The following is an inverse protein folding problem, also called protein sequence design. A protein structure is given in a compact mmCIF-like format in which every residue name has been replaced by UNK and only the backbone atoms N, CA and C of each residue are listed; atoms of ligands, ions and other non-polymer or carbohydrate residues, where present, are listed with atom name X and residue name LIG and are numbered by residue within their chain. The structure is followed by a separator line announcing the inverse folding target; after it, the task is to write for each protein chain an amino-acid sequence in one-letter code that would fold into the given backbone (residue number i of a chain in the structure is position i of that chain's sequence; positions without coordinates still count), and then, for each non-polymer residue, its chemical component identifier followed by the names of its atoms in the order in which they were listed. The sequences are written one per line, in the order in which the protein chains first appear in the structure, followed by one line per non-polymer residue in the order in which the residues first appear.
data_IF_903085446841
#
_entry.id   IF_903085446841
#
_cell.length_a   1.000
_cell.length_b   1.000
_cell.length_c   1.000
_cell.angle_alpha   90.00
_cell.angle_beta   90.00
_cell.angle_gamma   90.00
#
_symmetry.space_group_name_H-M   'P 1'
#
loop_
_entity.id
_entity.type
_entity.pdbx_description
1 polymer ?
#
# COMPACT_ATOMS: atom_id res chain seq x y z
N UNK A 1 8.05 -2.76 -3.51
CA UNK A 1 7.61 -4.11 -4.14
C UNK A 1 8.54 -4.88 -4.21
N UNK A 2 10.15 -4.38 -4.69
CA UNK A 2 10.97 -5.38 -4.89
C UNK A 2 11.37 -6.02 -3.76
N UNK A 3 11.79 -5.45 -2.75
CA UNK A 3 12.04 -6.34 -1.42
C UNK A 3 10.95 -7.13 -0.86
N UNK A 4 9.55 -7.23 -1.58
CA UNK A 4 8.34 -8.07 -1.04
C UNK A 4 8.35 -9.23 -2.20
N UNK A 5 8.71 -8.59 -3.51
CA UNK A 5 9.21 -10.04 -4.54
C UNK A 5 10.41 -10.98 -4.49
N UNK A 6 11.43 -10.54 -3.57
CA UNK A 6 12.32 -11.35 -3.14
C UNK A 6 11.70 -12.31 -1.72
N UNK A 7 11.07 -11.63 -1.36
CA UNK A 7 10.36 -12.73 -0.07
C UNK A 7 9.20 -13.14 -0.53
N UNK A 8 8.78 -13.12 -1.61
CA UNK A 8 7.90 -14.15 -1.94
C UNK A 8 8.25 -14.20 -3.93
N UNK A 9 9.43 -14.56 -4.02
CA UNK A 9 9.82 -15.00 -5.86
C UNK A 9 8.78 -15.54 -6.35
N UNK A 10 7.52 -16.44 -5.93
CA UNK A 10 6.80 -17.22 -6.41
C UNK A 10 6.08 -15.96 -7.25
N UNK A 11 5.47 -14.94 -6.53
CA UNK A 11 4.40 -14.14 -7.02
C UNK A 11 4.67 -13.57 -8.46
N UNK A 12 5.41 -13.07 -8.37
CA UNK A 12 6.07 -12.04 -9.55
C UNK A 12 5.73 -13.16 -11.17
N UNK A 13 5.74 -14.53 -10.76
CA UNK A 13 5.85 -15.18 -12.10
C UNK A 13 4.33 -15.85 -12.63
N UNK A 14 3.35 -15.30 -11.27
CA UNK A 14 2.10 -16.01 -11.64
C UNK A 14 1.28 -14.29 -12.60
N UNK A 15 1.73 -13.08 -12.64
CA UNK A 15 1.66 -12.41 -13.22
C UNK A 15 2.56 -12.28 -14.81
N UNK A 16 2.96 -13.72 -15.48
CA UNK A 16 3.61 -13.72 -16.56
C UNK A 16 4.78 -12.71 -16.54
N UNK A 17 5.37 -11.95 -15.93
CA UNK A 17 6.11 -11.28 -15.69
C UNK A 17 7.68 -12.23 -16.73
N UNK A 18 9.06 -11.58 -17.36
CA UNK A 18 9.98 -12.29 -17.54
C UNK A 18 10.94 -12.29 -16.43
N UNK A 19 10.82 -10.78 -15.55
CA UNK A 19 11.98 -11.00 -14.39
C UNK A 19 11.12 -10.23 -13.15
N UNK A 20 11.08 -10.13 -12.28
CA UNK A 20 11.03 -9.30 -11.38
C UNK A 20 11.56 -7.86 -11.43
N UNK A 21 12.19 -7.84 -12.52
CA UNK A 21 12.32 -6.00 -12.55
C UNK A 21 11.09 -5.59 -13.64
N UNK A 22 10.74 -6.75 -14.60
CA UNK A 22 9.71 -6.19 -15.34
C UNK A 22 8.24 -6.17 -14.71
N UNK A 23 7.96 -6.74 -13.33
CA UNK A 23 7.03 -6.82 -12.65
C UNK A 23 6.77 -5.70 -11.70
N UNK A 24 7.87 -4.93 -11.48
CA UNK A 24 8.25 -3.40 -10.78
C UNK A 24 8.06 -2.35 -11.78
N UNK A 25 8.78 -2.41 -13.23
CA UNK A 25 8.61 -1.73 -13.84
C UNK A 25 7.09 -1.64 -14.92
N UNK A 26 6.79 -2.10 -14.67
CA UNK A 26 4.80 -2.55 -15.16
C UNK A 26 4.10 -1.84 -14.03
N UNK A 27 4.11 -2.19 -12.40
CA UNK A 27 3.23 -1.48 -11.85
C UNK A 27 3.38 -0.21 -11.53
N UNK A 28 4.83 0.53 -11.99
CA UNK A 28 5.13 1.97 -11.90
C UNK A 28 4.93 2.41 -13.47
N UNK A 29 4.47 2.07 -14.34
CA UNK A 29 4.72 2.48 -15.45
C UNK A 29 3.09 3.70 -15.46
N UNK A 30 3.46 5.14 -15.65
CA UNK A 30 3.23 6.05 -15.64
C UNK A 30 1.71 6.27 -16.64
N UNK A 31 1.56 5.63 -17.76
CA UNK A 31 0.68 5.58 -18.36
C UNK A 31 -0.03 4.74 -18.40
N UNK A 32 -0.08 4.03 -17.29
CA UNK A 32 -1.44 2.64 -16.89
C UNK A 32 -2.59 3.92 -15.76
N UNK A 33 -1.61 5.12 -14.89
CA UNK A 33 -2.29 5.92 -13.80
C UNK A 33 -2.56 4.59 -12.92
N UNK A 34 -1.81 3.13 -12.62
CA UNK A 34 -2.42 2.54 -12.15
C UNK A 34 -3.71 1.37 -12.03
N UNK A 35 -4.13 1.46 -13.56
CA UNK A 35 -5.51 0.84 -13.72
C UNK A 35 -4.73 -0.47 -14.58
N UNK A 36 -4.98 -1.93 -13.94
CA UNK A 36 -4.58 -2.77 -14.37
C UNK A 36 -5.72 -4.10 -14.94
N UNK A 37 -5.83 -4.11 -16.06
CA UNK A 37 -6.61 -5.27 -16.19
C UNK A 37 -6.33 -6.66 -15.53
N UNK A 38 -4.97 -7.27 -15.00
CA UNK A 38 -5.31 -8.57 -14.12
C UNK A 38 -5.55 -8.25 -12.58
N UNK A 39 -5.69 -7.09 -11.87
CA UNK A 39 -6.52 -6.50 -11.11
C UNK A 39 -8.01 -6.07 -11.19
N UNK A 40 -8.71 -6.29 -12.22
CA UNK A 40 -9.49 -5.57 -12.26
C UNK A 40 -9.55 -4.15 -12.48
N UNK A 41 -9.24 -3.42 -12.75
CA UNK A 41 -8.83 -1.91 -12.41
C UNK A 41 -8.78 -1.50 -11.40
N UNK A 42 -8.74 -2.72 -10.44
CA UNK A 42 -9.02 -1.74 -8.77
C UNK A 42 -7.59 -1.18 -8.72
N UNK A 43 -7.63 -0.01 -7.74
CA UNK A 43 -6.47 0.89 -7.54
C UNK A 43 -6.69 0.76 -5.57
N UNK A 44 -5.80 1.57 -5.23
CA UNK A 44 -5.81 1.74 -3.63
C UNK A 44 -5.83 0.56 -2.75
N UNK A 45 -7.14 1.17 -1.79
CA UNK A 45 -7.83 -0.10 -0.97
C UNK A 45 -8.05 -0.84 -1.57
N UNK A 46 -8.98 -0.82 -2.96
CA UNK A 46 -9.24 -2.18 -3.26
C UNK A 46 -8.68 -2.77 -3.95
N UNK A 47 -7.65 -2.63 -4.40
CA UNK A 47 -6.28 -3.65 -5.02
C UNK A 47 -5.58 -4.39 -3.66
N UNK A 48 -5.61 -3.63 -2.75
CA UNK A 48 -5.08 -4.19 -1.29
C UNK A 48 -6.14 -5.02 -0.54
N UNK A 49 -7.05 -5.16 -0.88
CA UNK A 49 -8.12 -5.92 -0.28
C UNK A 49 -7.74 -7.06 -0.98
N UNK A 50 -8.38 -6.77 -2.84
CA UNK A 50 -7.66 -8.12 -3.33
C UNK A 50 -6.78 -8.68 -3.29
N UNK A 51 -5.24 -8.11 -3.08
CA UNK A 51 -4.07 -9.12 -2.68
C UNK A 51 -4.34 -10.02 -1.55
N UNK A 52 -5.48 -9.72 -0.35
CA UNK A 52 -5.41 -10.65 0.87
C UNK A 52 -6.24 -10.94 0.85
N UNK A 53 -7.50 -11.64 -0.72
CA UNK A 53 -8.50 -12.82 -0.23
C UNK A 53 -7.90 -14.40 -0.42
N UNK A 54 -8.02 -14.67 0.07
CA UNK A 54 -7.25 -16.31 -0.18
C UNK A 54 -7.69 -16.71 -1.42
N UNK A 55 -8.80 -16.28 -1.61
CA UNK A 55 -9.07 -16.87 -3.25
C UNK A 55 -8.73 -16.28 -4.63
N UNK A 56 -8.08 -15.09 -4.26
CA UNK A 56 -7.01 -14.59 -5.52
C UNK A 56 -5.92 -15.26 -5.77
N UNK A 57 -5.82 -15.56 -6.96
CA UNK A 57 -4.93 -16.46 -7.47
C UNK A 57 -4.12 -15.78 -8.16
N UNK A 58 -3.89 -14.79 -8.85
CA UNK A 58 -2.63 -13.73 -8.69
C UNK A 58 -1.78 -13.18 -7.99
N UNK A 59 -1.28 -12.22 -9.03
CA UNK A 59 0.22 -12.32 -8.42
C UNK A 59 -0.26 -10.86 -7.10
N UNK A 60 0.02 -11.41 -5.74
CA UNK A 60 -0.35 -10.48 -4.84
C UNK A 60 0.59 -9.65 -4.34
N UNK A 61 2.17 -9.35 -4.76
CA UNK A 61 3.00 -8.61 -4.32
C UNK A 61 2.51 -7.95 -5.50
N UNK A 62 2.19 -7.79 -6.53
CA UNK A 62 1.50 -6.77 -7.76
C UNK A 62 0.45 -6.11 -7.29
N UNK A 63 -0.69 -6.75 -6.68
CA UNK A 63 -1.95 -5.80 -6.09
C UNK A 63 -1.67 -5.19 -4.73
N UNK A 64 -0.72 -5.95 -4.00
CA UNK A 64 -0.97 -5.05 -2.71
C UNK A 64 0.17 -3.96 -3.13
N UNK A 65 1.35 -3.91 -3.64
CA UNK A 65 2.16 -2.78 -4.18
C UNK A 65 1.42 -1.98 -4.42
N UNK A 66 0.99 -2.14 -6.53
CA UNK A 66 0.02 -1.16 -6.62
C UNK A 66 -0.77 -0.57 -6.05
N UNK A 67 -2.02 -1.75 -5.06
CA UNK A 67 -2.67 -0.74 -3.95
C UNK A 67 -2.42 0.25 -2.91
N UNK A 68 -0.98 0.29 -2.61
CA UNK A 68 -0.54 0.98 -2.00
C UNK A 68 0.04 2.31 -2.87
N UNK A 69 0.39 2.05 -3.85
CA UNK A 69 1.06 2.77 -4.61
C UNK A 69 0.17 4.15 -5.25
N UNK A 70 -1.03 3.69 -5.51
CA UNK A 70 -1.92 4.36 -5.62
C UNK A 70 -3.14 4.77 -5.25
N UNK A 71 -2.56 4.23 -4.04
CA UNK A 71 -3.85 4.58 -2.64
C UNK A 71 -2.95 6.43 -2.44
N UNK A 72 -1.42 6.42 -2.22
CA UNK A 72 -0.91 7.35 -1.91
C UNK A 72 -0.99 8.17 -2.97
N UNK A 73 -0.89 7.80 -4.81
CA UNK A 73 -1.61 8.76 -5.70
C UNK A 73 -2.42 9.39 -5.70
N UNK A 74 -3.62 8.78 -5.43
CA UNK A 74 -4.64 8.83 -5.20
C UNK A 74 -4.99 10.11 -4.32
N UNK A 75 -4.46 9.76 -2.78
CA UNK A 75 -4.04 11.55 -1.68
C UNK A 75 -3.97 12.22 -1.84
N UNK A 76 -2.97 12.58 -3.08
CA UNK A 76 -2.26 13.67 -3.37
C UNK A 76 -2.80 14.02 -4.78
N UNK A 77 -3.74 13.73 -5.31
CA UNK A 77 -5.14 14.11 -6.25
C UNK A 77 -5.10 13.33 -7.83
N UNK A 78 -4.39 12.34 -7.78
CA UNK A 78 -3.88 11.66 -8.57
C UNK A 78 -3.03 12.22 -9.87
N UNK A 79 -2.35 13.42 -9.09
CA UNK A 79 -1.15 13.94 -9.62
C UNK A 79 0.58 13.81 -9.36
N UNK A 80 1.12 13.74 -10.52
CA UNK A 80 2.54 13.93 -10.69
C UNK A 80 3.37 15.25 -10.39
N UNK A 81 2.80 16.07 -10.84
CA UNK A 81 3.70 17.38 -10.63
C UNK A 81 2.87 18.11 -9.85
N UNK A 82 3.25 19.02 -8.93
CA UNK A 82 2.83 20.38 -7.90
C UNK A 82 3.42 21.24 -8.37
N UNK A 83 2.49 22.38 -8.74
CA UNK A 83 2.39 23.93 -8.33
C UNK A 83 2.27 24.55 -7.59
N UNK A 84 3.04 25.54 -7.41
CA UNK A 84 2.92 26.76 -6.03
C UNK A 84 1.37 26.83 -5.49
N UNK A 85 0.83 27.05 -6.51
CA UNK A 85 -0.62 27.46 -6.02
C UNK A 85 -1.63 26.33 -5.82
N UNK A 86 -1.36 25.24 -6.20
CA UNK A 86 -2.24 23.86 -5.71
C UNK A 86 -2.28 23.52 -4.33
N UNK A 87 -3.35 22.88 -3.71
CA UNK A 87 -3.37 22.66 -2.00
C UNK A 87 -3.88 21.12 -1.92
N UNK A 88 -2.81 20.45 -1.14
CA UNK A 88 -3.40 19.01 -0.86
C UNK A 88 -4.60 18.89 0.02
N UNK A 89 -5.06 18.31 -0.20
CA UNK A 89 -5.81 17.29 0.82
C UNK A 89 -5.41 17.05 2.25
N UNK A 90 -5.26 17.82 3.67
CA UNK A 90 -4.41 17.45 4.61
C UNK A 90 -5.33 16.03 4.91
N UNK A 91 -7.05 15.97 5.06
CA UNK A 91 -7.68 14.76 5.38
C UNK A 91 -7.21 13.72 4.55
N UNK A 92 -7.38 13.85 3.40
CA UNK A 92 -6.53 12.37 2.22
C UNK A 92 -5.19 12.19 3.09
N UNK A 93 -4.50 12.95 2.91
CA UNK A 93 -2.65 12.49 3.65
C UNK A 93 -2.76 12.11 4.52
N UNK A 94 -3.50 12.09 5.62
CA UNK A 94 -3.77 11.86 6.78
C UNK A 94 -4.78 10.05 6.66
N UNK A 95 -5.70 10.17 6.40
CA UNK A 95 -6.25 8.92 6.08
C UNK A 95 -5.31 7.83 5.37
N UNK A 96 -4.23 8.49 3.77
CA UNK A 96 -3.52 7.63 3.77
C UNK A 96 -2.77 7.54 4.13
N UNK A 97 -2.08 7.90 5.42
CA UNK A 97 -1.13 7.07 6.95
C UNK A 97 -1.76 6.31 7.66
N UNK A 98 -2.88 6.31 7.78
CA UNK A 98 -3.86 5.33 8.50
C UNK A 98 -4.23 4.03 7.40
N UNK A 99 -4.32 4.11 6.31
CA UNK A 99 -4.34 3.00 5.37
C UNK A 99 -3.21 2.23 5.29
N UNK A 100 -2.05 2.94 5.13
CA UNK A 100 -0.38 1.95 5.44
C UNK A 100 -0.14 1.18 6.43
N UNK A 101 -1.17 2.12 7.37
CA UNK A 101 -0.73 1.00 8.95
C UNK A 101 -1.68 -0.22 9.17
N UNK A 102 -3.08 0.30 8.22
CA UNK A 102 -4.23 -0.63 8.29
C UNK A 102 -3.47 -1.65 7.18
N UNK A 103 -2.70 -1.82 6.26
CA UNK A 103 -2.27 -2.43 5.64
C UNK A 103 -0.91 -3.50 5.63
N UNK A 104 -0.11 -2.75 6.48
CA UNK A 104 0.83 -3.56 7.07
C UNK A 104 0.50 -4.34 8.26
N UNK A 105 -0.58 -4.02 8.97
CA UNK A 105 -1.25 -4.93 10.01
C UNK A 105 -1.92 -6.38 8.96
N UNK A 106 -3.37 -5.57 8.33
CA UNK A 106 -3.49 -6.47 7.41
C UNK A 106 -2.69 -7.66 6.62
N UNK A 107 -1.18 -7.39 6.32
CA UNK A 107 -0.31 -7.95 5.76
C UNK A 107 0.55 -8.94 6.63
N UNK A 108 0.46 -8.48 7.97
CA UNK A 108 0.98 -9.61 9.06
C UNK A 108 0.16 -10.46 9.40
N UNK A 109 -1.15 -9.92 9.34
CA UNK A 109 -1.96 -11.25 10.07
C UNK A 109 -3.06 -11.82 9.45
N UNK A 110 -3.11 -11.27 7.88
CA UNK A 110 -3.85 -11.90 7.08
C UNK A 110 -3.25 -13.47 7.08
N UNK A 111 -4.47 -14.13 7.19
CA UNK A 111 -3.97 -16.21 6.09
C UNK A 111 -4.53 -16.78 5.46
N UNK A 112 -4.21 -17.82 5.12
CA UNK A 112 -4.72 -18.46 4.12
C UNK A 112 -5.80 -19.67 5.32
N UNK A 113 -6.57 -20.55 4.33
CA UNK A 113 -7.21 -21.61 4.64
C UNK A 113 -6.55 -22.94 5.67
N UNK A 114 -5.01 -22.46 5.51
CA UNK A 114 -4.44 -23.88 6.30
C UNK A 114 -3.63 -22.89 7.35
N UNK A 115 -4.14 -21.66 7.53
CA UNK A 115 -3.29 -20.82 8.85
C UNK A 115 -1.83 -20.19 8.32
N UNK A 116 -1.48 -20.46 7.12
CA UNK A 116 -0.01 -19.50 6.52
C UNK A 116 -0.27 -17.95 6.18
N UNK A 117 0.95 -17.31 6.11
CA UNK A 117 0.30 -16.12 5.71
C UNK A 117 0.35 -15.84 4.22
N UNK A 118 -0.88 -15.19 3.74
CA UNK A 118 -0.76 -15.11 2.04
C UNK A 118 -0.05 -14.45 1.68
N UNK A 119 1.06 -13.48 2.76
CA UNK A 119 2.52 -12.73 1.92
C UNK A 119 3.24 -13.36 2.74
N UNK A 120 4.02 -13.42 2.95
CA UNK A 120 5.53 -13.52 3.60
C UNK A 120 6.36 -12.19 3.76
N UNK A 121 6.01 -11.53 5.12
CA UNK A 121 6.73 -9.84 5.21
C UNK A 121 7.74 -9.93 6.39
N UNK A 122 7.62 -9.52 7.58
CA UNK A 122 8.20 -9.59 8.43
C UNK A 122 8.56 -10.88 8.91
N UNK A 123 9.41 -11.25 9.76
CA UNK A 123 9.75 -12.79 10.48
C UNK A 123 9.98 -12.59 12.12
N UNK A 124 8.98 -12.97 12.92
CA UNK A 124 9.36 -12.79 14.40
C UNK A 124 9.81 -14.36 15.12
N UNK A 125 9.58 -15.32 14.04
CA UNK A 125 9.71 -16.73 14.40
C UNK A 125 10.68 -17.05 14.10
N UNK A 126 12.14 -17.03 13.51
CA UNK A 126 13.16 -17.05 13.87
C UNK A 126 14.38 -16.22 14.47
N UNK A 127 15.60 -17.05 14.76
CA UNK A 127 16.69 -16.75 15.41
C UNK A 127 16.84 -15.09 15.05
N UNK A 128 16.64 -14.60 13.93
CA UNK A 128 17.15 -13.32 13.60
C UNK A 128 15.51 -12.63 13.00
N UNK A 129 15.23 -11.58 14.24
CA UNK A 129 13.84 -10.77 13.65
C UNK A 129 14.26 -10.09 12.76
N UNK A 130 13.38 -9.99 11.69
CA UNK A 130 13.07 -9.07 10.42
C UNK A 130 12.33 -8.06 10.73
N UNK A 131 12.43 -6.96 10.98
CA UNK A 131 11.69 -5.80 11.22
C UNK A 131 11.71 -4.81 10.20
N UNK A 132 12.21 -5.22 8.74
CA UNK A 132 13.02 -4.58 8.30
C UNK A 132 11.71 -3.82 6.52
N UNK A 133 10.34 -4.63 6.67
CA UNK A 133 9.16 -4.36 6.42
C UNK A 133 8.47 -3.18 7.21
N UNK A 134 8.57 -3.50 8.72
CA UNK A 134 8.01 -2.63 9.43
C UNK A 134 8.65 -1.54 9.07
N UNK A 135 9.55 -1.11 9.52
CA UNK A 135 10.39 0.31 9.17
C UNK A 135 10.36 1.07 8.04
N UNK A 136 9.88 -0.01 7.06
CA UNK A 136 9.57 0.95 5.64
C UNK A 136 8.09 1.91 5.23
N UNK A 137 7.37 0.45 5.66
CA UNK A 137 5.75 0.84 6.64
C UNK A 137 5.84 2.51 7.28
N UNK A 138 6.72 2.40 8.73
CA UNK A 138 7.27 3.30 9.80
C UNK A 138 7.19 4.89 8.53
N UNK A 139 8.30 4.60 8.06
CA UNK A 139 8.47 5.83 7.17
C UNK A 139 7.60 5.80 6.37
N UNK A 140 6.77 5.68 5.67
CA UNK A 140 6.02 5.62 4.49
C UNK A 140 4.85 6.45 5.55
N UNK A 141 4.51 5.91 6.65
CA UNK A 141 3.26 6.51 7.56
C UNK A 141 3.92 7.42 8.11
N UNK A 142 4.73 8.05 8.32
CA UNK A 142 5.36 9.09 8.80
C UNK A 142 6.01 10.19 7.74
N UNK A 143 5.83 10.09 6.43
CA UNK A 143 5.52 11.08 5.36
C UNK A 143 4.43 11.26 4.86
N UNK A 144 3.34 10.66 5.06
CA UNK A 144 1.91 11.11 4.97
C UNK A 144 1.41 11.64 6.27
N UNK A 145 1.41 11.63 7.63
CA UNK A 145 1.45 12.32 8.74
C UNK A 145 1.96 14.16 8.41
N UNK A 146 3.33 13.57 8.33
CA UNK A 146 3.94 15.22 8.03
C UNK A 146 4.02 15.71 6.76
N UNK A 147 3.28 15.33 5.68
CA UNK A 147 2.70 15.84 4.55
C UNK A 147 1.39 16.95 5.14
N UNK A 148 0.58 15.41 5.92
CA UNK A 148 -0.68 15.95 6.09
C UNK A 148 -0.88 17.62 7.05
N UNK A 149 0.54 17.23 8.23
CA UNK A 149 0.34 18.63 8.96
C UNK A 149 0.71 19.85 8.24
N UNK A 150 2.02 19.41 7.37
CA UNK A 150 2.28 20.76 6.22
C UNK A 150 0.74 20.96 5.42
N UNK A 151 0.07 20.24 4.56
CA UNK A 151 -1.00 20.67 4.16
C UNK A 151 -1.74 21.47 5.07
N UNK A 152 -2.29 21.14 6.32
CA UNK A 152 -3.52 21.46 7.53
C UNK A 152 -2.93 22.84 7.70
N UNK A 153 -2.00 23.26 8.04
CA UNK A 153 -1.08 24.12 8.84
C UNK A 153 -1.34 25.50 7.33
N UNK A 154 -0.99 25.12 6.43
CA UNK A 154 -0.90 26.04 4.96
C UNK A 154 -2.30 26.17 4.51
N UNK A 155 -3.27 25.47 4.54
CA UNK A 155 -4.99 25.83 4.77
C UNK A 155 -5.70 26.47 5.63
N UNK A 156 -4.95 26.34 7.00
CA UNK A 156 -5.83 26.60 8.03
C UNK A 156 -6.97 25.62 8.27
N UNK A 157 -6.76 24.22 8.50
CA UNK A 157 -7.66 23.51 7.94
C UNK A 157 -7.23 22.13 9.25
N UNK A 158 -8.70 21.98 10.23
CA UNK A 158 -7.97 20.81 10.79
C UNK A 158 -8.87 19.65 10.66
N UNK A 159 -7.49 18.28 10.88
CA UNK A 159 -7.19 17.28 10.55
C UNK A 159 -8.32 16.13 11.44
N UNK A 160 -9.27 15.46 11.16
CA UNK A 160 -10.57 15.25 12.03
C UNK A 160 -9.05 13.08 12.12
N UNK A 161 -8.99 13.20 13.27
CA UNK A 161 -8.76 11.74 13.76
C UNK A 161 -9.30 10.89 14.18
N UNK A 162 -8.78 9.73 13.27
CA UNK A 162 -9.87 7.96 13.61
C UNK A 162 -9.04 7.70 14.39
N UNK A 163 -9.49 6.86 15.75
CA UNK A 163 -8.70 5.59 16.38
C UNK A 163 -9.41 4.99 16.59
N UNK A 164 -9.10 3.72 15.66
CA UNK A 164 -10.03 2.40 15.60
C UNK A 164 -9.08 0.95 15.66
N UNK A 165 -9.33 -0.26 16.39
CA UNK A 165 -8.59 -1.26 16.42
C UNK A 165 -8.14 -1.83 14.72
N UNK A 166 -6.63 -2.05 15.23
CA UNK A 166 -6.35 -2.17 13.25
C UNK A 166 -7.10 -4.16 12.89
N UNK A 167 -7.57 -4.61 14.33
CA UNK A 167 -8.14 -5.41 13.91
C UNK A 167 -9.86 -5.81 12.97
N UNK A 168 -9.98 -4.25 13.30
CA UNK A 168 -11.35 -4.39 12.89
C UNK A 168 -11.23 -3.55 11.73
N UNK A 169 -10.56 -2.81 11.78
CA UNK A 169 -10.21 -1.57 10.80
C UNK A 169 -10.32 -1.56 9.46
N UNK A 170 -11.58 -0.89 9.04
CA UNK A 170 -11.69 -0.62 7.48
C UNK A 170 -10.82 0.88 6.73
N UNK A 171 -10.49 0.46 5.74
CA UNK A 171 -10.19 1.39 4.86
C UNK A 171 -10.91 2.63 4.67
N UNK A 172 -9.61 4.08 5.37
CA UNK A 172 -10.35 5.41 5.17
C UNK A 172 -11.02 5.66 3.89
N UNK A 173 -11.43 6.54 3.71
CA UNK A 173 -11.54 7.51 2.09
C UNK A 173 -10.16 7.96 1.48
N UNK A 174 -10.44 8.17 0.34
CA UNK A 174 -9.10 9.10 -0.35
C UNK A 174 -9.81 9.74 -1.41
#
# INVERSE_FOLDING_TARGET
MEKLYRRNPHEWRKGNYPSMDAAVARAFDARSEFHFAELGNRRGADAIVLALKPEYSGDRVFAFGVGLASMVFLAYNGKMEFYLTESLDPQKLYNSARNIEIAAWKLANTRDGRGEPLLLSNDLAGDVRNLSFEREFGKMIAYQDVMAQIAAQRTNRVIRRVVQSLATAAFLPI
#
